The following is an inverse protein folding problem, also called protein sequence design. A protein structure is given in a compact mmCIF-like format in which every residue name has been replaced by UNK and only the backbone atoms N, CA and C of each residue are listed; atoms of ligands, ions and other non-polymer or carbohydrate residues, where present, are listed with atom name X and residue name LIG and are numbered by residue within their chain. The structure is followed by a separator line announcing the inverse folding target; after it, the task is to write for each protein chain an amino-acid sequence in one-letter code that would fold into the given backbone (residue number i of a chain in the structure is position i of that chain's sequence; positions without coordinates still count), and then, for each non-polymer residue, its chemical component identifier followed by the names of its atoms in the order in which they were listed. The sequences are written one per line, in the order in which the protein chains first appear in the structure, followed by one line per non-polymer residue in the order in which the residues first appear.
data_IF_092362152346
#
_entry.id   IF_092362152346
#
_cell.length_a   1.000
_cell.length_b   1.000
_cell.length_c   1.000
_cell.angle_alpha   90.00
_cell.angle_beta   90.00
_cell.angle_gamma   90.00
#
_symmetry.space_group_name_H-M   'P 1'
#
loop_
_entity.id
_entity.type
_entity.pdbx_description
1 polymer ?
#
# COMPACT_ATOMS: atom_id res chain seq x y z
N UNK A 1 -0.76 21.40 -2.26
CA UNK A 1 -1.29 20.87 -3.32
C UNK A 1 -2.64 20.35 -3.40
N UNK A 2 -3.25 20.14 -4.65
CA UNK A 2 -4.63 19.68 -4.29
C UNK A 2 -5.07 18.44 -3.71
N UNK A 3 -4.44 17.10 -3.39
CA UNK A 3 -4.52 16.48 -2.15
C UNK A 3 -4.88 16.93 -1.01
N UNK A 4 -4.09 18.27 -0.63
CA UNK A 4 -4.19 18.70 0.93
C UNK A 4 -5.46 19.17 0.86
N UNK A 5 -5.98 20.06 -0.03
CA UNK A 5 -7.04 20.74 -0.17
C UNK A 5 -7.83 19.88 -0.02
N UNK A 6 -8.08 19.23 -0.68
CA UNK A 6 -9.45 17.95 -1.00
C UNK A 6 -10.00 17.07 0.68
N UNK A 7 -8.77 17.28 0.95
CA UNK A 7 -8.57 15.88 2.46
C UNK A 7 -8.77 17.06 3.51
N UNK A 8 -8.69 17.99 3.54
CA UNK A 8 -8.54 19.19 4.48
C UNK A 8 -10.51 19.79 4.30
N UNK A 9 -11.18 19.50 2.83
CA UNK A 9 -12.14 19.50 2.95
C UNK A 9 -12.98 18.20 3.25
N UNK A 10 -13.03 17.32 3.03
CA UNK A 10 -13.40 16.08 3.50
C UNK A 10 -13.44 15.97 4.91
N UNK A 11 -12.41 16.24 5.29
CA UNK A 11 -12.11 15.80 7.31
C UNK A 11 -13.01 17.10 7.85
N UNK A 12 -13.19 18.21 7.26
CA UNK A 12 -14.68 19.34 7.49
C UNK A 12 -15.47 18.71 7.62
N UNK A 13 -15.75 18.11 6.05
CA UNK A 13 -17.29 17.62 5.94
C UNK A 13 -17.86 16.28 6.80
N UNK A 14 -16.88 15.61 6.98
CA UNK A 14 -17.07 14.09 7.69
C UNK A 14 -16.69 14.60 9.55
N UNK A 15 -16.68 15.54 9.94
CA UNK A 15 -16.51 16.25 10.80
C UNK A 15 -17.61 16.61 11.37
N UNK A 16 -18.52 17.43 10.28
CA UNK A 16 -19.92 17.85 10.57
C UNK A 16 -20.68 16.69 10.82
N UNK A 17 -20.88 16.75 12.14
CA UNK A 17 -22.06 15.94 13.03
C UNK A 17 -23.03 16.39 12.33
N UNK A 18 -24.76 15.72 12.09
CA UNK A 18 -25.69 15.62 12.30
C UNK A 18 -25.90 16.31 13.36
N UNK A 19 -27.43 16.95 13.17
CA UNK A 19 -28.12 18.03 14.61
C UNK A 19 -28.09 17.59 15.71
N UNK A 20 -27.60 16.34 16.25
CA UNK A 20 -27.51 15.94 17.14
C UNK A 20 -25.97 15.20 17.65
N UNK A 21 -25.22 15.11 16.69
CA UNK A 21 -23.68 14.82 17.15
C UNK A 21 -22.99 15.79 17.43
N UNK A 22 -21.76 15.20 18.61
CA UNK A 22 -20.58 16.29 18.33
C UNK A 22 -19.93 16.47 17.66
N UNK A 23 -19.73 17.74 17.26
CA UNK A 23 -18.12 17.95 16.10
C UNK A 23 -17.37 16.92 16.77
N UNK A 24 -16.59 16.54 14.91
CA UNK A 24 -15.23 15.59 14.97
C UNK A 24 -15.33 14.46 14.82
N UNK A 25 -14.39 14.08 13.46
CA UNK A 25 -14.59 13.08 13.06
C UNK A 25 -14.32 11.42 13.40
N UNK A 26 -15.66 10.28 14.04
CA UNK A 26 -15.28 9.70 14.48
C UNK A 26 -14.76 8.39 14.33
N UNK A 27 -13.58 7.52 14.58
CA UNK A 27 -13.21 6.40 13.93
C UNK A 27 -13.73 5.59 13.20
N UNK A 28 -14.80 5.18 13.64
CA UNK A 28 -15.96 4.51 13.01
C UNK A 28 -16.03 4.79 11.29
N UNK A 29 -16.56 6.19 11.01
CA UNK A 29 -16.81 7.06 9.93
C UNK A 29 -15.45 7.03 9.17
N UNK A 30 -14.07 7.16 10.01
CA UNK A 30 -12.70 7.03 9.66
C UNK A 30 -12.24 5.81 8.65
N UNK A 31 -12.23 4.47 9.60
CA UNK A 31 -12.33 3.27 9.39
C UNK A 31 -12.96 2.81 8.19
N UNK A 32 -14.41 2.74 7.96
CA UNK A 32 -15.45 2.86 7.24
C UNK A 32 -14.71 3.39 5.81
N UNK A 33 -13.96 4.92 5.76
CA UNK A 33 -13.44 5.64 5.14
C UNK A 33 -12.60 4.78 4.12
N UNK A 34 -11.62 4.64 5.02
CA UNK A 34 -10.06 3.65 4.69
C UNK A 34 -10.56 2.62 4.18
N UNK A 35 -11.28 1.66 4.50
CA UNK A 35 -11.55 0.77 3.49
C UNK A 35 -12.06 1.03 2.51
N UNK A 36 -12.92 2.01 2.21
CA UNK A 36 -13.94 2.51 0.82
C UNK A 36 -12.68 2.95 -0.16
N UNK A 37 -11.85 3.79 0.38
CA UNK A 37 -10.46 4.33 -0.20
C UNK A 37 -9.53 2.98 -0.92
N UNK A 38 -9.62 1.78 -0.11
CA UNK A 38 -8.48 0.44 -0.68
C UNK A 38 -9.70 -0.19 -1.85
N UNK A 39 -11.03 -0.48 -1.15
CA UNK A 39 -11.70 -1.31 -2.67
C UNK A 39 -12.15 -0.65 -3.85
N UNK A 40 -12.49 0.62 -3.19
CA UNK A 40 -12.81 1.63 -4.43
C UNK A 40 -11.09 1.72 -5.46
N UNK A 41 -9.92 1.36 -4.60
CA UNK A 41 -8.34 1.74 -5.12
C UNK A 41 -8.28 0.32 -5.90
N UNK A 42 -9.47 -0.43 -5.68
CA UNK A 42 -9.11 -1.91 -6.48
C UNK A 42 -8.56 -2.90 -5.77
N UNK A 43 -8.36 -2.95 -4.26
CA UNK A 43 -7.66 -3.93 -3.35
C UNK A 43 -8.32 -4.69 -2.78
N UNK A 44 -8.43 -5.81 -2.73
CA UNK A 44 -9.42 -6.76 -2.01
C UNK A 44 -9.47 -6.79 -0.44
N UNK A 45 -10.61 -6.85 -0.19
CA UNK A 45 -10.62 -6.71 1.47
C UNK A 45 -9.36 -7.71 2.30
N UNK A 46 -9.32 -9.30 2.20
CA UNK A 46 -8.66 -10.23 3.02
C UNK A 46 -6.89 -9.18 2.64
N UNK A 47 -6.66 -8.42 1.69
CA UNK A 47 -5.54 -7.78 1.44
C UNK A 47 -5.32 -6.18 1.94
N UNK A 48 -6.28 -5.52 1.94
CA UNK A 48 -6.12 -4.19 2.79
C UNK A 48 -6.31 -4.56 3.91
N UNK A 49 -7.10 -5.38 5.31
CA UNK A 49 -7.39 -5.57 6.37
C UNK A 49 -6.43 -5.17 7.22
N UNK A 50 -5.33 -5.61 6.90
CA UNK A 50 -3.64 -5.79 7.80
C UNK A 50 -2.98 -4.27 7.98
N UNK A 51 -3.74 -3.59 6.54
CA UNK A 51 -3.37 -1.82 6.62
C UNK A 51 -4.62 -1.30 7.38
N UNK A 52 -5.78 -1.62 7.66
CA UNK A 52 -6.75 -0.60 8.01
C UNK A 52 -6.31 -1.15 9.42
N UNK A 53 -6.45 -2.38 9.91
CA UNK A 53 -6.70 -2.50 11.14
C UNK A 53 -4.69 -2.12 11.98
N UNK A 54 -4.10 -1.71 10.95
CA UNK A 54 -2.80 -0.80 11.37
C UNK A 54 -3.16 0.20 11.60
N UNK A 55 -3.82 1.57 10.86
CA UNK A 55 -4.56 2.59 10.87
C UNK A 55 -5.71 2.61 11.30
N UNK A 56 -6.47 1.62 12.10
CA UNK A 56 -7.73 1.89 13.17
C UNK A 56 -7.30 3.06 14.46
N UNK A 57 -8.41 3.19 14.62
CA UNK A 57 -8.99 4.66 15.60
C UNK A 57 -10.15 3.55 16.60
N UNK A 58 -10.14 3.32 17.75
CA UNK A 58 -11.35 3.26 18.45
C UNK A 58 -13.02 3.65 17.77
N UNK A 59 -13.76 3.20 17.98
CA UNK A 59 -15.19 3.26 16.85
C UNK A 59 -15.75 4.60 17.01
N UNK A 60 -15.26 5.42 19.01
CA UNK A 60 -15.60 6.35 19.70
C UNK A 60 -14.92 7.60 19.65
N UNK A 61 -13.47 7.09 19.72
CA UNK A 61 -12.22 8.04 19.43
C UNK A 61 -12.45 9.45 18.47
N UNK A 62 -11.85 10.17 18.96
CA UNK A 62 -12.23 11.47 17.67
C UNK A 62 -10.89 11.55 17.20
N UNK A 63 -10.68 11.44 15.76
CA UNK A 63 -9.57 11.27 14.73
C UNK A 63 -9.31 12.89 14.92
N UNK A 64 -7.63 12.70 14.89
CA UNK A 64 -7.24 14.28 14.51
C UNK A 64 -6.92 14.67 13.24
N UNK A 65 -7.01 15.80 12.40
CA UNK A 65 -6.60 15.50 10.99
C UNK A 65 -5.19 15.06 10.54
N UNK A 66 -4.27 15.28 11.08
CA UNK A 66 -3.07 14.34 10.95
C UNK A 66 -2.79 12.97 10.50
N UNK A 67 -3.52 12.77 11.66
CA UNK A 67 -3.68 10.89 11.54
C UNK A 67 -4.55 10.81 10.56
N UNK A 68 -5.73 11.38 10.41
CA UNK A 68 -6.84 11.56 8.95
C UNK A 68 -6.26 11.32 7.72
N UNK A 69 -4.95 12.35 7.42
CA UNK A 69 -4.72 12.96 6.23
C UNK A 69 -3.51 12.10 6.30
N UNK A 70 -2.89 11.47 6.74
CA UNK A 70 -1.87 10.11 6.61
C UNK A 70 -2.24 9.32 5.98
N UNK A 71 -3.21 8.45 6.75
CA UNK A 71 -4.19 7.48 6.79
C UNK A 71 -4.78 7.47 5.44
N UNK A 72 -5.37 8.20 5.07
CA UNK A 72 -6.07 8.73 3.48
C UNK A 72 -4.91 8.60 2.55
N UNK A 73 -3.64 9.22 2.72
CA UNK A 73 -2.33 9.09 1.81
C UNK A 73 -2.29 7.96 1.76
N UNK A 74 -1.67 7.10 2.81
CA UNK A 74 -1.58 5.50 2.80
C UNK A 74 -1.96 4.69 2.52
N UNK A 75 -3.36 4.83 2.12
CA UNK A 75 -4.42 3.57 1.47
C UNK A 75 -4.30 4.11 0.15
N UNK A 76 -4.30 5.36 -0.22
CA UNK A 76 -4.17 5.94 -1.61
C UNK A 76 -2.88 5.38 -2.37
N UNK A 77 -1.99 5.41 -1.79
CA UNK A 77 -0.50 5.15 -2.28
C UNK A 77 -0.12 3.39 -1.97
N UNK A 78 -0.99 3.18 -0.96
CA UNK A 78 -1.14 1.67 -1.13
C UNK A 78 -1.93 0.74 -2.14
N UNK A 79 -3.13 1.37 -2.79
CA UNK A 79 -3.82 1.04 -3.89
C UNK A 79 -2.99 1.16 -5.02
N UNK A 80 -2.10 2.25 -5.60
CA UNK A 80 -1.50 2.53 -6.40
C UNK A 80 -0.16 1.55 -6.29
N UNK A 81 0.76 1.06 -5.25
CA UNK A 81 1.53 -0.22 -5.01
C UNK A 81 1.04 -1.30 -5.32
N UNK A 82 -0.51 -1.76 -4.93
CA UNK A 82 -0.99 -2.92 -5.54
C UNK A 82 -1.16 -3.11 -6.71
N UNK A 83 -1.76 -1.94 -7.71
CA UNK A 83 -2.12 -2.31 -9.06
C UNK A 83 -0.58 -2.14 -9.82
N UNK A 84 0.32 -1.91 -9.38
CA UNK A 84 1.48 -1.76 -9.78
C UNK A 84 2.16 -3.34 -9.60
N UNK A 85 2.26 -3.74 -8.57
CA UNK A 85 2.81 -4.85 -7.96
C UNK A 85 1.92 -6.47 -9.01
N UNK A 86 0.64 -5.85 -9.20
CA UNK A 86 -0.19 -6.97 -10.11
C UNK A 86 0.12 -7.00 -11.50
N UNK A 87 0.80 -5.97 -11.97
CA UNK A 87 1.04 -5.43 -13.70
C UNK A 87 2.30 -6.01 -13.65
N UNK A 88 2.86 -5.90 -12.26
CA UNK A 88 4.58 -6.72 -12.63
C UNK A 88 4.29 -7.89 -12.40
N UNK A 89 3.59 -8.99 -11.74
CA UNK A 89 3.28 -10.05 -11.91
C UNK A 89 2.65 -10.72 -13.32
N UNK A 90 1.70 -9.97 -13.96
CA UNK A 90 1.17 -10.00 -14.98
C UNK A 90 2.06 -10.15 -16.14
N UNK A 91 3.46 -9.02 -15.68
CA UNK A 91 3.91 -9.17 -17.41
C UNK A 91 5.39 -10.14 -17.11
N UNK A 92 6.15 -10.83 -15.97
CA UNK A 92 6.69 -11.96 -15.35
C UNK A 92 5.80 -13.01 -15.58
N UNK A 93 5.99 -14.30 -16.60
CA UNK A 93 5.79 -15.23 -16.72
C UNK A 93 4.96 -15.72 -15.99
N UNK A 94 3.02 -15.50 -15.54
CA UNK A 94 3.04 -15.78 -14.52
C UNK A 94 3.21 -17.27 -14.28
N UNK A 95 3.64 -17.35 -12.41
CA UNK A 95 3.96 -19.47 -12.16
C UNK A 95 5.79 -19.29 -11.99
N UNK A 96 6.58 -18.47 -13.03
CA UNK A 96 8.14 -18.60 -12.36
C UNK A 96 7.81 -17.92 -11.25
N UNK A 97 8.34 -18.71 -10.16
CA UNK A 97 8.34 -18.22 -8.49
C UNK A 97 9.28 -17.49 -8.62
N UNK A 98 10.83 -17.98 -9.36
CA UNK A 98 12.18 -17.28 -9.21
C UNK A 98 12.14 -15.87 -9.53
N UNK A 99 11.36 -15.41 -11.38
CA UNK A 99 10.82 -14.70 -11.45
C UNK A 99 10.22 -13.47 -10.74
N UNK A 100 8.98 -14.13 -10.04
CA UNK A 100 8.27 -13.33 -8.82
C UNK A 100 8.92 -12.93 -7.53
N UNK A 101 10.32 -13.90 -7.01
CA UNK A 101 10.95 -13.37 -6.11
C UNK A 101 11.76 -12.53 -5.95
N UNK A 102 12.22 -12.63 -7.29
CA UNK A 102 13.05 -11.45 -8.11
C UNK A 102 12.60 -9.91 -8.07
N UNK A 103 10.99 -10.15 -8.32
CA UNK A 103 10.73 -8.64 -8.35
C UNK A 103 10.40 -8.30 -7.12
N UNK A 104 9.82 -9.08 -5.83
CA UNK A 104 9.58 -9.03 -4.69
C UNK A 104 10.87 -8.47 -3.83
N UNK A 105 11.39 -8.75 -4.57
CA UNK A 105 13.19 -8.40 -3.74
C UNK A 105 13.70 -7.10 -4.01
N UNK A 106 13.12 -6.75 -5.60
CA UNK A 106 13.41 -5.80 -5.96
C UNK A 106 12.33 -4.37 -5.45
N UNK A 107 10.79 -4.93 -5.70
CA UNK A 107 9.77 -3.87 -4.45
C UNK A 107 10.59 -3.61 -3.37
N UNK A 108 10.82 -4.94 -2.62
CA UNK A 108 11.59 -4.56 -1.10
C UNK A 108 12.38 -3.26 -1.34
N UNK A 109 13.61 -3.68 -1.65
CA UNK A 109 14.84 -3.02 -1.88
C UNK A 109 14.32 -1.69 -2.02
N UNK A 110 13.34 -0.93 -3.03
CA UNK A 110 12.42 0.00 -3.19
C UNK A 110 12.40 0.79 -2.34
N UNK A 111 11.50 -0.07 -1.43
CA UNK A 111 10.93 0.35 -0.70
C UNK A 111 11.76 0.94 0.75
N UNK A 112 13.45 0.30 0.80
CA UNK A 112 14.16 0.61 1.52
C UNK A 112 14.69 1.61 1.64
N UNK A 113 15.00 2.48 0.11
CA UNK A 113 15.84 3.70 -0.17
C UNK A 113 15.32 4.58 0.06
N UNK A 114 14.08 4.48 0.69
CA UNK A 114 13.38 5.52 1.12
C UNK A 114 13.10 6.35 2.43
N UNK A 115 14.44 5.81 3.20
CA UNK A 115 14.67 6.27 4.37
C UNK A 115 13.69 6.89 5.35
N UNK A 116 12.09 7.68 5.34
CA UNK A 116 11.50 8.11 6.01
C UNK A 116 9.99 6.83 5.82
N UNK A 117 9.17 8.20 6.76
CA UNK A 117 8.17 7.59 7.29
C UNK A 117 7.33 8.40 6.29
N UNK A 118 7.51 9.07 5.47
CA UNK A 118 6.51 9.69 4.29
C UNK A 118 5.78 9.07 3.71
N UNK A 119 4.76 8.30 3.32
CA UNK A 119 4.07 7.90 2.35
C UNK A 119 4.14 8.31 1.07
N UNK A 120 4.01 9.59 0.70
CA UNK A 120 4.28 10.28 -0.70
C UNK A 120 5.85 9.63 -1.34
N UNK A 121 6.23 9.48 -0.23
CA UNK A 121 8.14 8.89 -0.95
C UNK A 121 8.08 7.78 -1.31
N UNK A 122 6.94 6.81 -0.79
CA UNK A 122 7.11 5.55 -1.56
C UNK A 122 6.65 5.87 -2.73
N UNK A 123 5.67 6.40 -3.60
CA UNK A 123 6.28 6.81 -5.25
C UNK A 123 7.28 6.84 -5.72
N UNK A 124 7.97 8.03 -5.29
CA UNK A 124 9.99 8.07 -5.53
C UNK A 124 10.47 7.03 -5.37
N UNK A 125 10.30 5.85 -4.69
CA UNK A 125 10.99 4.68 -4.46
C UNK A 125 10.43 3.77 -6.13
N UNK A 126 8.94 4.02 -6.21
CA UNK A 126 8.76 3.55 -7.36
C UNK A 126 9.67 4.18 -8.55
N UNK A 127 9.52 4.98 -8.82
CA UNK A 127 10.40 5.79 -10.00
C UNK A 127 11.98 4.73 -9.83
N UNK A 128 12.38 4.62 -8.66
CA UNK A 128 14.24 3.87 -8.54
C UNK A 128 13.44 2.32 -9.02
N UNK A 129 12.20 1.84 -9.27
CA UNK A 129 12.33 0.58 -10.25
C UNK A 129 12.16 1.13 -11.58
N UNK A 130 13.45 1.67 -11.66
CA UNK A 130 13.40 1.37 -13.73
C UNK A 130 12.98 -0.17 -14.32
N UNK A 131 12.75 0.23 -15.12
CA UNK A 131 12.38 -1.43 -15.91
C UNK A 131 13.90 -1.78 -16.14
N UNK A 132 15.09 -1.40 -16.65
CA UNK A 132 16.42 -1.80 -16.66
C UNK A 132 17.10 -2.66 -15.14
N UNK A 133 16.88 -2.15 -14.11
CA UNK A 133 17.25 -2.19 -12.91
C UNK A 133 16.10 -3.97 -12.60
N UNK A 134 15.23 -3.53 -13.20
CA UNK A 134 14.03 -5.51 -12.59
C UNK A 134 14.82 -5.92 -13.52
N UNK A 135 14.66 -5.80 -14.90
CA UNK A 135 15.51 -6.65 -16.14
C UNK A 135 16.56 -7.41 -15.28
N UNK A 136 17.45 -6.53 -14.88
CA UNK A 136 18.81 -7.20 -14.23
C UNK A 136 18.61 -7.98 -13.25
N UNK A 137 17.81 -7.32 -12.37
CA UNK A 137 17.83 -8.93 -11.10
C UNK A 137 16.99 -9.77 -11.68
N UNK A 138 16.11 -9.80 -12.63
CA UNK A 138 15.54 -10.69 -13.38
C UNK A 138 15.92 -12.16 -13.71
N UNK A 139 17.34 -11.60 -14.62
CA UNK A 139 18.60 -12.10 -15.30
C UNK A 139 19.11 -12.86 -14.18
N UNK A 140 19.48 -11.72 -13.02
CA UNK A 140 20.58 -12.49 -12.07
C UNK A 140 20.10 -13.75 -11.13
N UNK A 141 18.43 -13.63 -11.03
CA UNK A 141 17.62 -14.34 -10.50
C UNK A 141 17.79 -15.72 -11.36
N UNK A 142 17.60 -15.77 -12.63
CA UNK A 142 17.71 -17.04 -13.37
C UNK A 142 19.30 -17.44 -13.51
N UNK A 143 20.28 -16.92 -13.47
CA UNK A 143 21.32 -17.39 -13.90
C UNK A 143 21.81 -17.65 -12.72
N UNK A 144 21.76 -17.36 -11.32
CA UNK A 144 21.47 -17.81 -9.71
C UNK A 144 20.84 -19.03 -9.52
N UNK A 145 19.67 -19.71 -10.43
CA UNK A 145 18.62 -20.36 -10.22
C UNK A 145 19.17 -21.61 -11.28
N UNK A 146 20.20 -21.59 -12.09
CA UNK A 146 20.34 -22.71 -12.89
C UNK A 146 20.48 -24.01 -12.49
N UNK A 147 19.72 -24.73 -11.90
CA UNK A 147 19.68 -26.28 -11.28
C UNK A 147 18.54 -26.68 -10.62
N UNK A 148 17.65 -25.59 -9.83
CA UNK A 148 16.54 -25.57 -9.03
C UNK A 148 15.45 -25.39 -10.25
N UNK A 149 14.78 -26.30 -9.14
CA UNK A 149 13.48 -26.19 -10.09
C UNK A 149 12.56 -25.11 -9.30
N UNK A 150 11.93 -24.38 -10.33
CA UNK A 150 11.12 -23.21 -9.65
C UNK A 150 9.78 -23.66 -9.40
N UNK A 151 9.37 -23.36 -8.33
CA UNK A 151 7.68 -23.38 -7.61
C UNK A 151 7.52 -22.46 -8.17
N UNK A 152 5.77 -23.04 -8.54
CA UNK A 152 5.09 -21.81 -8.68
C UNK A 152 4.59 -20.83 -7.59
N UNK A 153 4.88 -19.82 -7.98
CA UNK A 153 3.80 -18.40 -7.69
C UNK A 153 2.60 -18.09 -8.15
N UNK A 154 1.64 -18.29 -7.28
CA UNK A 154 -0.10 -18.04 -7.48
C UNK A 154 -0.12 -16.28 -7.55
N UNK A 155 -1.19 -15.79 -8.24
CA UNK A 155 -0.93 -14.26 -8.38
C UNK A 155 -1.40 -13.75 -6.61
N UNK A 156 -2.35 -14.95 -5.95
CA UNK A 156 -2.89 -14.55 -4.47
C UNK A 156 -1.74 -14.17 -3.63
N UNK A 157 -0.47 -15.22 -3.74
CA UNK A 157 0.40 -15.71 -2.73
C UNK A 157 1.26 -14.13 -2.88
N UNK A 158 1.65 -14.06 -4.12
CA UNK A 158 2.08 -12.78 -4.35
C UNK A 158 1.72 -11.38 -3.99
N UNK A 159 0.57 -11.30 -4.17
CA UNK A 159 0.18 -9.93 -3.73
C UNK A 159 -0.07 -9.95 -2.43
N UNK A 160 -0.22 -11.31 -1.24
CA UNK A 160 0.14 -11.67 -0.34
C UNK A 160 1.39 -10.96 0.60
N UNK A 161 2.48 -11.63 -0.28
CA UNK A 161 3.88 -11.14 -0.25
C UNK A 161 4.07 -9.38 -0.25
N UNK A 162 3.52 -8.94 -1.04
CA UNK A 162 3.75 -7.75 -1.91
C UNK A 162 3.11 -6.76 -1.09
N UNK A 163 1.68 -7.15 -0.50
CA UNK A 163 1.07 -6.30 0.42
C UNK A 163 1.56 -6.15 2.15
N UNK A 164 2.15 -7.70 2.16
CA UNK A 164 3.39 -7.39 3.68
C UNK A 164 4.58 -6.86 3.83
N UNK A 165 4.68 -6.17 2.58
CA UNK A 165 6.25 -5.56 2.36
C UNK A 165 5.89 -4.13 2.46
N UNK A 166 4.31 -3.80 1.79
CA UNK A 166 4.35 -2.32 2.18
C UNK A 166 4.20 -2.14 3.63
N UNK A 167 3.08 -2.94 4.01
CA UNK A 167 2.44 -2.69 5.11
C UNK A 167 3.45 -2.75 6.74
N UNK A 168 4.47 -3.56 6.27
CA UNK A 168 5.74 -3.45 7.19
C UNK A 168 6.43 -1.97 7.32
N UNK A 169 6.13 -1.27 6.70
CA UNK A 169 6.91 0.25 6.10
C UNK A 169 6.20 0.85 6.67
N UNK A 170 4.68 1.02 7.59
CA UNK A 170 3.49 1.95 7.49
C UNK A 170 4.19 2.24 8.86
N UNK A 171 4.17 3.53 9.44
CA UNK A 171 4.78 3.44 10.74
C UNK A 171 3.37 4.03 11.46
N UNK A 172 2.75 4.02 12.58
CA UNK A 172 1.76 4.33 13.47
C UNK A 172 2.26 5.74 13.76
N UNK A 173 1.26 6.65 13.24
CA UNK A 173 1.31 8.01 13.68
C UNK A 173 0.48 8.24 14.97
N UNK A 174 1.28 8.31 16.06
CA UNK A 174 -0.13 8.64 17.51
C UNK A 174 -0.33 10.06 17.41
#
# INVERSE_FOLDING_TARGET
SAFNNNVAVAFSLLSRGGRKRKPGLKGRMYTELLRRVCRDGGVAEPVSAPLIKKLHCQDHEAVPFDLFRHAVLTCFVFADFMRKSRSLFEAVSPSDGILCRAVLGSLRDALETTGCSDPARYLEASAKLTPGRLAQAMDRAQTLASGTPSTLMGQEEFIEEASALFISRVKLVS
#
